data_IF_678445491915
#
_entry.id   IF_678445491915
#
_cell.length_a   1.000
_cell.length_b   1.000
_cell.length_c   1.000
_cell.angle_alpha   90.00
_cell.angle_beta   90.00
_cell.angle_gamma   90.00
#
_symmetry.space_group_name_H-M   'P 1'
#
loop_
_entity.id
_entity.type
_entity.pdbx_description
1 polymer ?
#
# COMPACT_ATOMS: atom_id res chain seq x y z
N UNK A 1 18.77 -40.71 -11.92
CA UNK A 1 17.40 -40.30 -12.23
C UNK A 1 16.61 -38.98 -11.99
N UNK A 2 17.48 -37.76 -11.83
CA UNK A 2 17.11 -36.43 -11.46
C UNK A 2 16.50 -36.01 -13.18
N UNK A 3 16.93 -35.91 -14.00
CA UNK A 3 16.60 -35.45 -15.12
C UNK A 3 15.13 -34.95 -15.46
N UNK A 4 14.73 -36.39 -15.11
CA UNK A 4 13.28 -36.61 -15.51
C UNK A 4 12.26 -35.72 -14.32
N UNK A 5 12.85 -35.82 -13.05
CA UNK A 5 12.48 -34.95 -12.30
C UNK A 5 12.12 -33.62 -12.27
N UNK A 6 13.31 -32.85 -13.04
CA UNK A 6 13.56 -31.73 -13.41
C UNK A 6 12.54 -31.08 -14.51
N UNK A 7 12.92 -32.22 -15.08
CA UNK A 7 11.58 -31.85 -16.23
C UNK A 7 9.91 -31.81 -15.85
N UNK A 8 9.64 -32.92 -14.92
CA UNK A 8 8.35 -32.68 -14.31
C UNK A 8 7.72 -31.76 -14.01
N UNK A 9 8.64 -31.00 -12.73
CA UNK A 9 8.99 -29.68 -11.82
C UNK A 9 8.85 -28.63 -12.92
N UNK A 10 9.70 -28.44 -13.89
CA UNK A 10 9.73 -27.27 -14.72
C UNK A 10 8.28 -27.24 -15.45
N UNK A 11 7.86 -28.51 -16.52
CA UNK A 11 6.74 -28.82 -16.97
C UNK A 11 5.41 -28.18 -16.01
N UNK A 12 5.37 -28.38 -15.16
CA UNK A 12 4.17 -28.17 -14.17
C UNK A 12 4.49 -26.88 -13.39
N UNK A 13 5.58 -26.15 -13.40
CA UNK A 13 5.32 -24.55 -13.17
C UNK A 13 4.86 -24.08 -14.26
N UNK A 14 5.66 -24.26 -15.49
CA UNK A 14 5.25 -23.48 -16.42
C UNK A 14 3.42 -23.56 -16.62
N UNK A 15 2.73 -24.55 -16.57
CA UNK A 15 1.33 -25.14 -16.73
C UNK A 15 0.74 -23.80 -15.44
N UNK A 16 1.33 -23.88 -14.17
CA UNK A 16 0.85 -23.15 -13.07
C UNK A 16 0.84 -21.69 -13.85
N UNK A 17 1.84 -20.95 -14.34
CA UNK A 17 2.30 -19.83 -14.62
C UNK A 17 1.08 -19.47 -15.62
N UNK A 18 0.85 -20.31 -16.97
CA UNK A 18 0.10 -20.62 -17.83
C UNK A 18 -1.54 -20.12 -17.55
N UNK A 19 -2.11 -21.33 -16.58
CA UNK A 19 -3.52 -20.95 -15.74
C UNK A 19 -3.57 -19.94 -15.07
N UNK A 20 -2.54 -19.07 -14.36
CA UNK A 20 -2.59 -18.20 -13.69
C UNK A 20 -3.12 -16.77 -14.76
N UNK A 21 -2.14 -16.81 -15.53
CA UNK A 21 -1.98 -15.77 -16.84
C UNK A 21 -3.15 -16.25 -17.58
N UNK A 22 -3.98 -16.96 -17.96
CA UNK A 22 -5.35 -17.34 -18.40
C UNK A 22 -6.42 -16.35 -17.48
N UNK A 23 -6.47 -17.12 -16.10
CA UNK A 23 -7.16 -16.10 -15.23
C UNK A 23 -7.10 -15.08 -15.42
N UNK A 24 -5.98 -14.64 -14.94
CA UNK A 24 -6.15 -12.91 -15.42
C UNK A 24 -6.76 -12.54 -16.15
N UNK A 25 -6.48 -12.66 -17.66
CA UNK A 25 -6.65 -12.37 -18.76
C UNK A 25 -8.64 -12.48 -18.97
N UNK A 26 -8.48 -13.53 -18.55
CA UNK A 26 -10.63 -13.84 -18.47
C UNK A 26 -11.12 -13.48 -17.74
N UNK A 27 -10.92 -12.58 -16.25
CA UNK A 27 -10.88 -11.78 -15.01
C UNK A 27 -11.06 -10.13 -15.40
N UNK A 28 -9.94 -9.93 -16.45
CA UNK A 28 -9.59 -8.81 -17.14
C UNK A 28 -10.47 -8.17 -18.20
N UNK A 29 -11.12 -9.76 -18.89
CA UNK A 29 -12.32 -9.41 -19.98
C UNK A 29 -13.85 -9.57 -19.33
N UNK A 30 -14.19 -10.01 -18.17
CA UNK A 30 -15.20 -9.66 -18.11
C UNK A 30 -15.49 -8.83 -16.65
N UNK A 31 -14.24 -8.07 -16.06
CA UNK A 31 -14.18 -6.66 -15.34
C UNK A 31 -14.52 -5.52 -16.65
N UNK A 32 -15.35 -4.91 -17.33
CA UNK A 32 -14.97 -3.44 -16.70
C UNK A 32 -14.42 -3.28 -15.32
N UNK A 33 -13.30 -3.00 -15.94
CA UNK A 33 -12.41 -2.20 -14.54
C UNK A 33 -13.20 -1.73 -14.19
N UNK A 34 -14.11 -2.01 -12.44
CA UNK A 34 -14.64 -1.00 -11.70
C UNK A 34 -13.57 -0.38 -11.25
N UNK A 35 -14.01 1.19 -12.17
CA UNK A 35 -13.65 2.52 -11.91
C UNK A 35 -13.08 2.68 -10.44
N UNK A 36 -11.96 2.04 -9.86
CA UNK A 36 -11.68 1.77 -8.48
C UNK A 36 -12.85 3.08 -7.92
N UNK A 37 -13.66 2.66 -7.20
CA UNK A 37 -14.58 3.75 -6.51
C UNK A 37 -13.39 3.67 -5.20
N UNK A 38 -12.48 4.50 -5.34
CA UNK A 38 -11.92 4.99 -3.76
C UNK A 38 -13.12 5.80 -3.23
N UNK A 39 -13.54 5.32 -2.48
CA UNK A 39 -14.55 5.73 -1.73
C UNK A 39 -14.36 7.32 -1.75
N UNK A 40 -15.42 8.15 -2.18
CA UNK A 40 -15.49 9.39 -2.26
C UNK A 40 -14.71 10.31 -1.21
N UNK A 41 -13.59 10.50 -1.93
CA UNK A 41 -12.68 10.36 -0.84
C UNK A 41 -12.49 12.14 -0.39
N UNK A 42 -13.04 11.51 0.94
CA UNK A 42 -13.63 13.48 1.63
C UNK A 42 -12.17 14.28 1.46
N UNK A 43 -12.87 15.70 0.62
CA UNK A 43 -11.92 16.73 -0.29
C UNK A 43 -10.53 16.65 0.49
N UNK A 44 -10.02 17.24 -0.38
CA UNK A 44 -8.57 17.91 -0.59
C UNK A 44 -7.92 18.52 0.95
N UNK A 45 -9.28 18.61 2.17
CA UNK A 45 -8.25 19.41 3.42
C UNK A 45 -7.82 18.53 4.45
N UNK A 46 -7.56 16.88 4.34
CA UNK A 46 -6.65 16.61 5.57
C UNK A 46 -5.60 16.43 5.26
N UNK A 47 -4.75 17.36 5.27
CA UNK A 47 -3.31 17.48 5.67
C UNK A 47 -2.72 16.33 5.63
N UNK A 48 -2.85 15.62 6.52
CA UNK A 48 -1.96 14.12 6.82
C UNK A 48 -2.36 13.61 5.06
N UNK A 49 -3.25 13.42 4.11
CA UNK A 49 -3.41 12.74 2.91
C UNK A 49 -2.13 13.37 2.13
N UNK A 50 -1.70 14.93 2.00
CA UNK A 50 -0.67 15.59 1.40
C UNK A 50 0.69 15.01 1.61
N UNK A 51 0.45 14.91 3.04
CA UNK A 51 1.86 14.24 3.63
C UNK A 51 2.59 13.27 3.28
N UNK A 52 1.29 12.02 3.44
CA UNK A 52 1.74 10.87 2.92
C UNK A 52 2.08 10.53 1.82
N UNK A 53 1.47 11.42 0.68
CA UNK A 53 1.47 11.49 -0.61
C UNK A 53 3.19 11.73 -1.01
N UNK A 54 3.48 12.81 -0.61
CA UNK A 54 4.85 13.26 -0.09
C UNK A 54 5.75 11.98 -0.20
N UNK A 55 5.44 11.63 1.07
CA UNK A 55 6.43 10.08 1.55
C UNK A 55 6.96 9.07 0.88
N UNK A 56 5.27 8.94 -0.05
CA UNK A 56 5.27 8.11 -1.09
C UNK A 56 6.20 7.77 -2.11
N UNK A 57 6.50 9.79 -2.52
CA UNK A 57 6.89 9.88 -3.81
C UNK A 57 8.36 9.57 -3.60
N UNK A 58 9.28 10.15 -2.05
CA UNK A 58 10.17 9.84 -1.67
C UNK A 58 10.55 8.05 -1.36
N UNK A 59 9.98 7.16 -1.36
CA UNK A 59 10.20 5.83 -1.56
C UNK A 59 10.72 5.37 -0.26
N UNK A 60 12.14 4.80 -0.75
CA UNK A 60 12.92 4.31 0.21
C UNK A 60 13.46 5.49 1.38
N UNK A 61 13.93 6.66 0.77
CA UNK A 61 14.31 7.24 1.54
C UNK A 61 13.74 8.03 2.89
N UNK A 62 11.95 7.60 2.51
CA UNK A 62 11.32 8.25 3.35
C UNK A 62 11.56 6.99 4.74
N UNK A 63 11.72 6.14 4.61
CA UNK A 63 11.66 4.99 5.62
C UNK A 63 12.78 5.97 6.81
N UNK A 64 13.69 6.45 6.44
CA UNK A 64 14.78 7.11 7.58
C UNK A 64 14.37 8.55 7.98
N UNK A 65 13.02 9.06 7.71
CA UNK A 65 12.56 10.44 7.54
C UNK A 65 11.35 10.75 8.98
N UNK A 66 12.02 11.81 9.82
CA UNK A 66 10.96 10.84 11.14
C UNK A 66 9.70 12.10 10.84
N UNK A 67 9.40 12.54 10.14
CA UNK A 67 8.24 13.02 9.68
C UNK A 67 7.18 12.01 8.55
N UNK A 68 7.84 11.67 7.68
CA UNK A 68 6.96 10.23 7.31
C UNK A 68 7.10 9.67 8.17
N UNK A 69 7.66 8.92 9.45
CA UNK A 69 7.44 8.02 9.96
C UNK A 69 6.12 8.01 10.89
N UNK A 70 6.18 9.63 11.55
CA UNK A 70 5.47 10.17 12.48
C UNK A 70 3.67 10.07 11.45
N UNK A 71 3.83 10.61 10.39
CA UNK A 71 2.50 10.28 8.73
C UNK A 71 2.28 9.49 9.25
N UNK A 72 2.85 8.14 8.74
CA UNK A 72 2.28 6.76 8.92
C UNK A 72 1.86 6.36 9.96
N UNK A 73 2.43 6.58 11.68
CA UNK A 73 2.04 6.21 12.86
C UNK A 73 0.88 6.83 12.78
N UNK A 74 0.41 8.22 12.66
CA UNK A 74 -1.13 8.52 12.48
C UNK A 74 -1.99 8.29 11.97
N UNK A 75 -1.32 8.06 10.61
CA UNK A 75 -2.14 7.42 9.53
C UNK A 75 -2.86 5.69 10.36
N UNK A 76 -2.16 5.24 10.63
CA UNK A 76 -2.23 3.55 11.10
C UNK A 76 -3.37 3.85 12.85
N UNK A 77 -2.94 4.99 13.38
CA UNK A 77 -3.61 5.18 14.92
C UNK A 77 -5.30 5.77 14.48
N UNK A 78 -5.14 6.36 13.50
CA UNK A 78 -6.41 6.69 12.79
C UNK A 78 -7.60 5.69 12.15
N UNK A 79 -6.54 4.97 11.50
CA UNK A 79 -7.64 4.16 10.65
C UNK A 79 -7.95 2.74 12.16
N UNK A 80 -7.00 2.25 13.08
CA UNK A 80 -7.55 1.72 14.32
C UNK A 80 -8.23 2.51 14.88
N UNK A 81 -8.55 3.71 15.56
CA UNK A 81 -9.63 4.28 15.67
C UNK A 81 -9.14 4.54 17.16
N UNK A 82 -7.52 4.37 16.87
CA UNK A 82 -6.66 5.26 18.19
C UNK A 82 -6.79 6.42 17.80
N UNK A 83 -7.59 7.31 18.05
CA UNK A 83 -7.19 8.87 17.94
C UNK A 83 -5.91 8.96 19.17
N UNK A 84 -5.37 9.99 18.65
CA UNK A 84 -4.02 10.41 19.49
C UNK A 84 -5.63 11.62 19.74
N UNK A 85 -4.61 11.91 21.46
CA UNK A 85 -5.38 12.75 22.19
C UNK A 85 -4.45 14.21 21.84
N UNK A 86 -5.64 15.12 21.17
CA UNK A 86 -4.93 16.54 20.49
C UNK A 86 -3.62 17.19 20.99
N UNK A 87 -2.44 16.52 20.57
CA UNK A 87 -1.53 17.30 21.15
C UNK A 87 -1.37 18.55 21.58
N UNK A 88 -1.20 18.63 23.08
CA UNK A 88 -1.71 20.08 23.28
C UNK A 88 -0.92 21.00 22.81
N UNK A 89 -1.22 22.46 22.29
CA UNK A 89 0.17 23.34 21.90
C UNK A 89 1.32 23.35 22.64
N UNK A 90 2.72 22.76 22.55
CA UNK A 90 3.26 23.26 23.02
C UNK A 90 3.89 24.74 22.39
N UNK A 91 3.78 25.46 24.15
CA UNK A 91 4.20 26.74 24.09
C UNK A 91 5.23 26.74 23.65
N UNK A 92 6.04 27.70 22.88
CA UNK A 92 7.72 27.91 22.77
C UNK A 92 7.84 28.88 24.29
N UNK A 93 8.31 28.50 25.38
CA UNK A 93 8.44 28.95 26.41
C UNK A 93 8.40 28.67 27.76
N UNK A 94 8.78 27.28 28.12
CA UNK A 94 9.13 27.73 30.03
C UNK A 94 10.41 26.79 30.14
N UNK A 95 11.80 27.66 30.38
CA UNK A 95 12.65 27.62 30.78
C UNK A 95 14.01 27.43 29.62
#
# INVERSE_FOLDING_TARGET
MEGKVLARIAAIVFVAIAITATVIEMTREEAPVPASTAPALQPSADPLRATLRRCQQLGEAASSDADCLAAWAENRDRFLGRMPAPEAPQRPGDQ
#
